data_IF_928843211894
#
_entry.id   IF_928843211894
#
_cell.length_a   1.000
_cell.length_b   1.000
_cell.length_c   1.000
_cell.angle_alpha   90.00
_cell.angle_beta   90.00
_cell.angle_gamma   90.00
#
_symmetry.space_group_name_H-M   'P 1'
#
loop_
_entity.id
_entity.type
_entity.pdbx_description
1 polymer ?
#
# COMPACT_ATOMS: atom_id res chain seq x y z
N UNK A 1 -7.67 -28.82 16.31
CA UNK A 1 -8.13 -28.11 15.79
C UNK A 1 -6.72 -27.06 15.55
N UNK A 2 -5.55 -27.13 15.10
CA UNK A 2 -4.62 -26.09 15.09
C UNK A 2 -4.99 -24.83 14.84
N UNK A 3 -5.40 -23.88 15.33
CA UNK A 3 -5.34 -22.12 14.57
C UNK A 3 -4.21 -22.09 14.37
N UNK A 4 -4.25 -21.92 12.84
CA UNK A 4 -2.90 -20.90 12.20
C UNK A 4 -3.11 -20.08 12.55
N UNK A 5 -2.31 -19.21 13.56
CA UNK A 5 -2.34 -17.97 13.70
C UNK A 5 -1.05 -17.70 12.57
N UNK A 6 -1.42 -16.91 11.80
CA UNK A 6 -0.94 -16.64 10.50
C UNK A 6 -0.37 -15.52 11.09
N UNK A 7 0.97 -15.29 11.91
CA UNK A 7 1.53 -14.34 11.85
C UNK A 7 1.81 -13.29 10.96
N UNK A 8 1.05 -12.13 10.80
CA UNK A 8 1.18 -10.89 10.06
C UNK A 8 2.50 -10.63 9.96
N UNK A 9 3.40 -11.02 9.26
CA UNK A 9 4.89 -10.30 9.90
C UNK A 9 4.35 -8.70 9.72
N UNK A 10 5.51 -8.35 11.17
CA UNK A 10 5.38 -7.23 11.21
C UNK A 10 5.96 -5.89 9.63
N UNK A 11 5.30 -5.44 9.74
CA UNK A 11 5.29 -4.95 8.39
C UNK A 11 6.35 -3.77 8.61
N UNK A 12 6.09 -3.17 9.75
CA UNK A 12 6.62 -1.78 10.10
C UNK A 12 8.10 -2.59 10.59
N UNK A 13 8.54 -3.23 11.05
CA UNK A 13 9.83 -4.04 11.61
C UNK A 13 10.42 -4.13 10.24
N UNK A 14 9.70 -5.24 9.10
CA UNK A 14 9.93 -5.91 7.99
C UNK A 14 10.45 -4.73 6.71
N UNK A 15 9.82 -3.35 6.68
CA UNK A 15 10.35 -2.15 6.27
C UNK A 15 11.43 -1.76 6.97
N UNK A 16 11.67 -1.54 8.31
CA UNK A 16 12.75 -1.13 9.46
C UNK A 16 13.98 -1.88 9.09
N UNK A 17 13.95 -2.73 9.15
CA UNK A 17 15.17 -3.83 9.05
C UNK A 17 15.77 -3.98 7.43
N UNK A 18 15.10 -3.11 6.46
CA UNK A 18 15.89 -2.96 5.24
C UNK A 18 16.61 -1.47 5.23
N UNK A 19 17.83 -1.35 4.87
CA UNK A 19 18.59 -0.71 4.85
C UNK A 19 18.71 -0.04 3.92
N UNK A 20 18.39 -0.81 2.54
CA UNK A 20 18.69 -0.49 1.07
C UNK A 20 17.44 0.02 0.96
N UNK A 21 15.94 0.14 1.51
CA UNK A 21 15.10 0.63 0.77
C UNK A 21 14.22 -0.23 -0.34
N UNK A 22 15.11 -1.07 -0.71
CA UNK A 22 14.06 -1.98 -1.83
C UNK A 22 13.12 -2.65 -1.17
N UNK A 23 12.38 -3.07 -0.16
CA UNK A 23 11.52 -3.79 0.35
C UNK A 23 10.20 -2.13 0.37
N UNK A 24 10.65 -1.08 0.76
CA UNK A 24 10.08 0.06 0.73
C UNK A 24 9.37 0.51 -0.92
N UNK A 25 10.46 0.74 -1.45
CA UNK A 25 10.07 0.61 -2.98
C UNK A 25 9.57 -0.33 -3.54
N UNK A 26 9.70 -1.67 -3.56
CA UNK A 26 8.75 -2.36 -4.31
C UNK A 26 7.29 -2.78 -3.59
N UNK A 27 6.68 -2.30 -2.37
CA UNK A 27 5.81 -2.08 -1.56
C UNK A 27 5.21 -1.26 -2.33
N UNK A 28 5.72 0.14 -2.43
CA UNK A 28 4.83 1.40 -2.88
C UNK A 28 5.00 1.21 -4.52
N UNK A 29 5.73 0.18 -5.20
CA UNK A 29 5.27 0.15 -6.54
C UNK A 29 4.37 -0.66 -7.15
N UNK A 30 3.97 -1.96 -5.72
CA UNK A 30 2.73 -2.55 -6.27
C UNK A 30 1.49 -2.23 -5.62
N UNK A 31 1.69 -0.94 -4.98
CA UNK A 31 0.71 -0.08 -4.45
C UNK A 31 0.04 0.91 -5.43
N UNK A 32 1.39 0.80 -6.35
CA UNK A 32 0.96 2.45 -7.51
C UNK A 32 0.48 1.57 -8.40
N UNK A 33 0.82 0.54 -8.60
CA UNK A 33 0.12 -0.48 -9.86
C UNK A 33 -1.20 -0.99 -9.22
N UNK A 34 -1.48 -1.17 -8.42
CA UNK A 34 -2.78 -1.60 -7.70
C UNK A 34 -3.67 -0.01 -7.92
N UNK A 35 -3.15 0.79 -7.36
CA UNK A 35 -3.96 2.19 -7.41
C UNK A 35 -4.29 2.55 -9.12
N UNK A 36 -3.01 2.41 -10.26
CA UNK A 36 -3.21 2.63 -11.17
C UNK A 36 -4.47 1.93 -12.23
N UNK A 37 -4.25 0.51 -11.49
CA UNK A 37 -5.47 -0.40 -12.42
C UNK A 37 -7.20 0.04 -11.51
N UNK A 38 -7.07 -0.10 -10.04
CA UNK A 38 -8.39 0.75 -9.73
C UNK A 38 -8.74 2.35 -10.72
N UNK A 39 -7.92 3.09 -10.82
CA UNK A 39 -8.48 4.16 -11.91
C UNK A 39 -8.84 3.92 -12.94
N UNK A 40 -7.77 3.28 -14.19
CA UNK A 40 -8.27 2.57 -14.95
C UNK A 40 -9.65 1.84 -15.49
N UNK A 41 -10.02 0.98 -14.31
CA UNK A 41 -11.69 0.01 -14.34
C UNK A 41 -12.16 1.44 -13.61
N UNK A 42 -12.18 2.72 -13.11
CA UNK A 42 -12.87 3.58 -12.65
C UNK A 42 -13.51 4.59 -14.22
N UNK A 43 -12.89 4.00 -14.97
CA UNK A 43 -12.43 5.05 -16.02
C UNK A 43 -13.88 4.16 -17.53
N UNK A 44 -13.76 3.06 -17.39
CA UNK A 44 -14.21 1.98 -18.21
C UNK A 44 -15.89 1.70 -17.28
N UNK A 45 -16.17 1.98 -16.34
CA UNK A 45 -17.60 1.80 -15.11
C UNK A 45 -18.30 2.49 -15.67
N UNK A 46 -19.90 1.61 -15.82
CA UNK A 46 -21.52 2.86 -16.02
C UNK A 46 -21.82 2.48 -14.69
N UNK A 47 -21.26 1.45 -13.74
CA UNK A 47 -21.97 0.59 -12.50
C UNK A 47 -22.01 1.74 -11.49
N UNK A 48 -22.48 2.89 -11.07
CA UNK A 48 -22.29 3.86 -9.88
C UNK A 48 -21.58 2.82 -8.34
N UNK A 49 -22.21 1.64 -7.94
CA UNK A 49 -21.44 0.95 -7.10
C UNK A 49 -20.15 0.27 -6.62
N UNK A 50 -19.62 -0.26 -8.15
CA UNK A 50 -18.51 -0.48 -8.63
C UNK A 50 -17.64 0.67 -8.42
N UNK A 51 -18.17 2.22 -9.33
CA UNK A 51 -17.39 3.24 -9.21
C UNK A 51 -17.11 3.64 -7.64
N UNK A 52 -18.14 3.85 -6.85
CA UNK A 52 -17.83 4.05 -5.50
C UNK A 52 -16.98 3.17 -4.35
N UNK A 53 -16.91 2.04 -4.68
CA UNK A 53 -15.99 0.83 -3.98
C UNK A 53 -14.69 1.50 -4.81
N UNK A 54 -14.43 1.70 -6.19
CA UNK A 54 -13.20 1.68 -6.50
C UNK A 54 -12.46 2.89 -6.15
N UNK A 55 -13.68 3.96 -5.91
CA UNK A 55 -13.20 5.14 -5.36
C UNK A 55 -12.33 4.94 -3.95
N UNK A 56 -13.14 4.22 -3.08
CA UNK A 56 -13.01 4.33 -1.63
C UNK A 56 -11.56 3.49 -2.20
N UNK A 57 -11.38 2.43 -3.03
CA UNK A 57 -10.18 1.98 -3.00
C UNK A 57 -8.49 2.45 -3.18
N UNK A 58 -9.29 3.50 -4.05
CA UNK A 58 -8.47 4.44 -4.67
C UNK A 58 -7.82 5.27 -3.73
N UNK A 59 -8.31 5.68 -2.56
CA UNK A 59 -8.49 6.64 -1.77
C UNK A 59 -7.28 5.88 -0.77
N UNK A 60 -7.80 4.74 -0.04
CA UNK A 60 -7.03 3.85 0.55
C UNK A 60 -5.79 3.43 0.18
N UNK A 61 -5.44 3.03 -0.75
CA UNK A 61 -4.00 2.60 -2.23
C UNK A 61 -3.33 3.88 -1.49
N UNK A 62 -3.99 5.44 -2.20
CA UNK A 62 -3.17 6.78 -2.10
C UNK A 62 -2.62 6.56 -0.68
N UNK A 63 -3.63 6.52 0.85
CA UNK A 63 -3.17 6.51 1.97
C UNK A 63 -2.40 5.50 2.00
N UNK A 64 -2.45 5.04 2.18
CA UNK A 64 -1.24 3.47 2.28
C UNK A 64 0.51 4.17 1.44
N UNK A 65 0.07 4.50 0.47
CA UNK A 65 1.57 4.88 -0.39
C UNK A 65 2.16 6.07 0.88
N UNK A 66 1.24 7.06 0.96
CA UNK A 66 2.06 8.21 2.33
C UNK A 66 2.50 7.80 3.26
N UNK A 67 1.76 6.70 3.74
CA UNK A 67 1.96 6.68 5.21
C UNK A 67 3.23 5.67 5.02
N UNK A 68 3.46 4.43 3.89
CA UNK A 68 4.76 3.83 3.88
C UNK A 68 5.95 5.00 3.34
N UNK A 69 5.77 6.25 2.57
CA UNK A 69 6.37 6.73 2.51
C UNK A 69 7.12 7.97 3.34
N UNK A 70 6.44 8.28 4.56
CA UNK A 70 6.35 9.07 5.52
C UNK A 70 7.12 8.39 6.85
N UNK A 71 7.23 6.83 6.80
CA UNK A 71 7.75 5.78 7.89
C UNK A 71 9.03 5.75 7.08
N UNK A 72 9.22 6.01 6.14
CA UNK A 72 10.98 5.62 4.99
C UNK A 72 11.63 6.75 5.58
N UNK A 73 10.82 7.91 5.26
CA UNK A 73 11.37 9.08 5.31
C UNK A 73 12.12 9.61 6.60
N UNK A 74 11.15 9.07 7.90
CA UNK A 74 11.69 9.21 9.07
C UNK A 74 12.92 8.31 9.72
N UNK A 75 13.51 7.70 8.76
CA UNK A 75 14.78 7.56 9.25
C UNK A 75 15.62 7.57 8.20
N UNK A 76 15.64 8.50 7.77
CA UNK A 76 17.04 9.03 6.68
C UNK A 76 16.55 10.79 7.43
N UNK A 77 16.07 10.75 8.15
CA UNK A 77 16.03 12.52 8.53
C UNK A 77 16.48 12.93 10.31
N UNK A 78 16.76 11.80 10.81
CA UNK A 78 17.77 11.59 11.98
C UNK A 78 19.13 12.48 11.78
N UNK A 79 19.02 14.22 12.20
CA UNK A 79 20.17 14.83 12.97
C UNK A 79 20.43 14.90 14.06
#
# INVERSE_FOLDING_TARGET
MTMQETSTPDLLAGLQDDPSGQRCAALIARLRGLHEDCLARKRTLCDRKTYELLEASSTALAAAIRIIEAVSHRRHGGN
#
